data_IF_870155250765
#
_entry.id   IF_870155250765
#
_cell.length_a   1.000
_cell.length_b   1.000
_cell.length_c   1.000
_cell.angle_alpha   90.00
_cell.angle_beta   90.00
_cell.angle_gamma   90.00
#
_symmetry.space_group_name_H-M   'P 1'
#
loop_
_entity.id
_entity.type
_entity.pdbx_description
1 polymer ?
#
# COMPACT_ATOMS: atom_id res chain seq x y z
N UNK A 1 -9.43 -11.95 -6.29
CA UNK A 1 -8.90 -10.25 -6.06
C UNK A 1 -7.89 -10.16 -7.30
N UNK A 2 -8.08 -8.59 -8.01
CA UNK A 2 -7.02 -8.69 -9.41
C UNK A 2 -6.19 -8.96 -9.44
N UNK A 3 -5.18 -8.92 -7.90
CA UNK A 3 -4.22 -8.76 -7.93
C UNK A 3 -3.73 -7.34 -7.29
N UNK A 4 -2.38 -6.51 -7.32
CA UNK A 4 -1.72 -5.25 -6.51
C UNK A 4 -2.51 -4.51 -7.94
N UNK A 5 -2.56 -3.95 -7.48
CA UNK A 5 -2.54 -2.60 -8.59
C UNK A 5 -1.55 -1.64 -8.69
N UNK A 6 -0.56 -1.59 -9.78
CA UNK A 6 0.78 -0.86 -9.75
C UNK A 6 0.46 -0.20 -10.88
N UNK A 7 1.68 1.57 -10.71
CA UNK A 7 0.96 2.09 -12.00
C UNK A 7 2.54 2.09 -12.90
N UNK A 8 2.99 1.91 -14.13
CA UNK A 8 4.14 2.47 -14.52
C UNK A 8 4.85 4.05 -13.93
N UNK A 9 4.13 4.56 -13.83
CA UNK A 9 4.88 5.59 -13.22
C UNK A 9 4.96 5.61 -11.69
N UNK A 10 6.18 5.65 -11.33
CA UNK A 10 6.38 5.41 -9.59
C UNK A 10 6.04 6.62 -8.89
N UNK A 11 5.87 7.99 -9.34
CA UNK A 11 5.52 9.11 -8.46
C UNK A 11 3.71 8.75 -8.13
N UNK A 12 3.23 7.88 -8.97
CA UNK A 12 2.19 7.80 -8.45
C UNK A 12 2.04 7.07 -6.84
N UNK A 13 2.95 6.53 -6.65
CA UNK A 13 3.40 5.07 -5.52
C UNK A 13 3.32 4.00 -6.08
N UNK A 14 3.47 3.12 -4.86
CA UNK A 14 3.07 1.79 -4.92
C UNK A 14 1.78 1.59 -4.20
N UNK A 15 1.28 0.42 -4.37
CA UNK A 15 0.61 -0.29 -3.49
C UNK A 15 1.03 -1.82 -2.50
N UNK A 16 1.85 -1.31 -3.06
CA UNK A 16 2.64 -3.09 -2.28
C UNK A 16 3.97 -3.01 -2.25
N UNK A 17 4.32 -2.87 -0.81
CA UNK A 17 5.57 -2.47 0.11
C UNK A 17 6.24 -3.20 -0.56
N UNK A 18 6.10 -4.79 -0.60
CA UNK A 18 7.14 -5.50 -1.31
C UNK A 18 8.38 -5.42 -2.58
N UNK A 19 6.83 -4.63 -3.34
CA UNK A 19 7.51 -4.28 -4.56
C UNK A 19 8.17 -3.01 -4.43
N UNK A 20 7.87 -1.53 -3.63
CA UNK A 20 8.84 -0.90 -3.04
C UNK A 20 9.90 -1.01 -2.64
N UNK A 21 10.27 -2.18 -1.39
CA UNK A 21 11.46 -2.42 -1.23
C UNK A 21 12.28 -2.70 -2.38
N UNK A 22 11.98 -3.97 -3.60
CA UNK A 22 12.75 -4.45 -4.12
C UNK A 22 13.43 -3.13 -4.94
N UNK A 23 12.50 -2.19 -5.01
CA UNK A 23 12.88 -1.54 -6.03
C UNK A 23 13.86 -0.43 -5.63
N UNK A 24 13.86 -0.16 -4.52
CA UNK A 24 14.96 0.31 -3.12
C UNK A 24 16.30 -0.47 -3.31
N UNK A 25 15.90 -1.38 -3.27
CA UNK A 25 16.94 -2.48 -3.15
C UNK A 25 18.16 -2.44 -4.73
N UNK A 26 17.53 -2.18 -5.36
CA UNK A 26 18.04 -1.96 -7.48
C UNK A 26 18.52 -0.77 -7.27
N UNK A 27 18.03 0.32 -6.43
CA UNK A 27 18.36 1.50 -6.69
C UNK A 27 19.33 2.07 -5.66
N UNK A 28 19.08 1.66 -4.69
CA UNK A 28 20.10 1.89 -3.45
C UNK A 28 21.05 1.12 -2.96
N UNK A 29 20.97 -0.32 -3.15
CA UNK A 29 21.51 -1.39 -2.57
C UNK A 29 20.82 -1.78 -1.16
N UNK A 30 19.74 -1.36 -1.14
CA UNK A 30 19.17 -1.58 0.68
C UNK A 30 17.50 -1.59 0.74
N UNK A 31 16.70 -1.96 1.07
CA UNK A 31 15.50 -1.92 1.33
C UNK A 31 15.11 -0.80 2.60
N UNK A 32 14.97 0.60 2.20
CA UNK A 32 14.23 1.67 3.44
C UNK A 32 13.52 1.41 3.87
N UNK A 33 12.40 1.49 3.07
CA UNK A 33 11.05 1.53 3.52
C UNK A 33 10.61 0.15 4.65
N UNK A 34 10.37 0.38 5.26
CA UNK A 34 9.96 -0.82 6.52
C UNK A 34 8.74 -1.82 6.09
N UNK A 35 8.20 -2.97 6.33
CA UNK A 35 6.76 -3.70 6.30
C UNK A 35 6.10 -2.70 7.38
N UNK A 36 4.51 -3.37 7.49
CA UNK A 36 3.91 -2.70 8.79
C UNK A 36 4.10 -3.24 9.96
N UNK A 37 3.71 -2.50 10.98
CA UNK A 37 4.05 -2.63 12.06
C UNK A 37 2.94 -2.41 12.88
N UNK A 38 2.39 -3.08 14.06
CA UNK A 38 1.70 -2.97 15.17
C UNK A 38 0.89 -1.68 15.17
N UNK A 39 -0.01 -1.24 15.28
CA UNK A 39 -0.30 -0.20 15.39
C UNK A 39 -1.02 0.82 13.74
N UNK A 40 -0.18 0.50 13.22
CA UNK A 40 0.01 0.96 11.64
C UNK A 40 -2.08 0.49 10.96
N UNK A 41 -2.19 1.70 10.55
CA UNK A 41 -3.55 1.58 9.60
C UNK A 41 -3.15 1.31 8.18
N UNK A 42 -4.34 0.87 7.93
CA UNK A 42 -3.76 1.12 5.86
C UNK A 42 -5.56 1.12 5.63
N UNK A 43 -5.66 2.09 4.38
CA UNK A 43 -6.68 2.25 4.06
C UNK A 43 -6.76 2.38 2.57
N UNK A 44 -7.61 2.03 1.76
CA UNK A 44 -7.86 1.43 0.49
C UNK A 44 -9.16 2.15 0.31
N UNK A 45 -9.20 3.12 -0.64
CA UNK A 45 -10.48 3.53 -1.36
C UNK A 45 -10.58 4.48 -2.77
N UNK A 46 -11.16 3.93 -3.13
CA UNK A 46 -11.28 4.10 -5.09
C UNK A 46 -11.98 5.67 -5.34
N UNK A 47 -12.00 6.48 -5.90
CA UNK A 47 -13.19 7.89 -6.04
C UNK A 47 -13.48 7.62 -7.85
N UNK A 48 -14.80 8.14 -7.63
CA UNK A 48 -14.72 8.94 -9.10
C UNK A 48 -14.56 9.77 -9.84
N UNK A 49 -14.44 10.43 -10.87
CA UNK A 49 -14.22 11.95 -11.58
C UNK A 49 -14.67 12.73 -10.96
N UNK A 50 -15.72 12.66 -10.19
CA UNK A 50 -16.14 13.69 -8.92
C UNK A 50 -15.70 13.81 -7.84
N UNK A 51 -14.84 12.95 -7.46
CA UNK A 51 -14.32 12.64 -6.47
C UNK A 51 -15.24 12.21 -5.22
N UNK A 52 -16.27 11.23 -5.14
CA UNK A 52 -17.40 10.49 -4.64
C UNK A 52 -16.52 9.18 -4.73
N UNK A 53 -16.80 8.33 -3.40
CA UNK A 53 -16.17 7.36 -2.97
C UNK A 53 -17.18 6.30 -3.98
N UNK A 54 -16.62 5.47 -4.40
CA UNK A 54 -17.58 4.44 -5.46
C UNK A 54 -17.87 3.12 -4.49
N UNK A 55 -17.20 2.80 -3.53
CA UNK A 55 -17.42 1.47 -2.74
C UNK A 55 -17.12 1.46 -0.79
N UNK A 56 -16.88 2.55 -0.58
CA UNK A 56 -16.57 2.67 0.47
C UNK A 56 -14.62 2.78 0.85
N UNK A 57 -14.34 2.61 2.05
CA UNK A 57 -13.11 2.21 2.36
C UNK A 57 -12.87 1.34 3.05
N UNK A 58 -11.45 0.63 2.69
CA UNK A 58 -10.67 -0.66 3.09
C UNK A 58 -10.18 0.37 4.28
N UNK A 59 -10.57 0.24 5.63
CA UNK A 59 -9.97 0.87 6.69
C UNK A 59 -9.50 -0.02 7.87
N UNK A 60 -7.78 -0.60 7.99
CA UNK A 60 -7.85 -1.63 8.81
C UNK A 60 -6.13 -1.43 9.85
N UNK A 61 -6.54 -1.36 10.82
CA UNK A 61 -5.34 -1.34 12.11
C UNK A 61 -4.48 -2.81 12.02
N UNK A 62 -3.05 -2.89 11.89
CA UNK A 62 -2.43 -3.95 12.38
C UNK A 62 -2.82 -4.26 13.81
N UNK A 63 -2.98 -5.41 14.15
CA UNK A 63 -3.00 -5.51 15.67
C UNK A 63 -2.57 -6.99 16.00
N UNK A 64 -2.15 -7.32 17.29
CA UNK A 64 -1.55 -8.24 17.91
C UNK A 64 -2.58 -9.21 17.80
N UNK A 65 -2.74 -10.57 17.17
CA UNK A 65 -3.66 -11.98 17.26
C UNK A 65 -3.25 -12.40 18.68
N UNK A 66 -4.08 -11.94 19.76
CA UNK A 66 -4.25 -12.63 20.91
C UNK A 66 -5.60 -13.75 20.83
N UNK A 67 -5.30 -14.81 21.44
CA UNK A 67 -5.94 -16.35 21.65
C UNK A 67 -6.78 -15.90 22.82
#
# INVERSE_FOLDING_TARGET
GSGTVSNYDRSAGSSCLAEKRMLEVVEHGEAKTPFLKFGDRVRIEMFDAAGQSIFGAIDQQVERYEH
#
